data_IF_417241839942
#
_entry.id   IF_417241839942
#
_cell.length_a   1.000
_cell.length_b   1.000
_cell.length_c   1.000
_cell.angle_alpha   90.00
_cell.angle_beta   90.00
_cell.angle_gamma   90.00
#
_symmetry.space_group_name_H-M   'P 1'
#
loop_
_entity.id
_entity.type
_entity.pdbx_description
1 polymer ?
#
# COMPACT_ATOMS: atom_id res chain seq x y z
N UNK A 1 7.48 -56.25 48.67
CA UNK A 1 8.15 -56.14 46.97
C UNK A 1 7.51 -55.53 46.56
N UNK A 2 7.82 -54.38 45.99
CA UNK A 2 7.27 -53.77 45.32
C UNK A 2 7.64 -53.03 43.95
N UNK A 3 8.34 -53.32 43.25
CA UNK A 3 8.89 -52.59 42.26
C UNK A 3 8.06 -51.54 41.56
N UNK A 4 9.26 -50.11 41.59
CA UNK A 4 8.15 -48.67 41.08
C UNK A 4 9.25 -49.52 39.62
N UNK A 5 8.71 -48.78 38.60
CA UNK A 5 9.07 -48.71 36.95
C UNK A 5 9.08 -47.21 37.12
N UNK A 6 10.30 -46.53 36.57
CA UNK A 6 10.28 -45.63 36.29
C UNK A 6 10.52 -45.34 34.70
N UNK A 7 9.19 -44.33 34.41
CA UNK A 7 8.58 -44.04 32.51
C UNK A 7 10.19 -42.92 32.40
N UNK A 8 10.67 -43.16 32.05
CA UNK A 8 12.07 -41.71 31.21
C UNK A 8 11.22 -40.85 30.24
N UNK A 9 9.99 -40.30 29.89
CA UNK A 9 9.97 -39.27 29.20
C UNK A 9 10.89 -38.68 28.37
N UNK A 10 11.28 -39.21 27.42
CA UNK A 10 12.33 -38.67 26.39
C UNK A 10 11.56 -37.04 25.55
N UNK A 11 11.70 -35.78 26.23
CA UNK A 11 11.29 -35.02 25.46
C UNK A 11 12.17 -34.65 24.25
N UNK A 12 11.48 -34.44 23.17
CA UNK A 12 11.87 -34.14 21.78
C UNK A 12 12.07 -32.40 21.74
N UNK A 13 13.46 -32.24 21.97
CA UNK A 13 13.45 -30.94 21.47
C UNK A 13 13.97 -30.26 19.92
N UNK A 14 12.42 -29.77 19.82
CA UNK A 14 12.58 -29.23 18.50
C UNK A 14 13.19 -28.23 18.03
N UNK A 15 14.42 -27.87 18.02
CA UNK A 15 14.92 -26.41 17.52
C UNK A 15 14.55 -26.10 16.23
N UNK A 16 13.65 -25.05 16.56
CA UNK A 16 13.67 -24.42 14.96
C UNK A 16 14.71 -23.61 14.72
N UNK A 17 15.58 -23.75 13.97
CA UNK A 17 16.46 -22.96 13.26
C UNK A 17 15.86 -22.55 12.65
N UNK A 18 16.20 -20.66 12.80
CA UNK A 18 15.81 -19.73 12.22
C UNK A 18 16.58 -19.26 11.17
N UNK A 19 16.49 -19.60 9.97
CA UNK A 19 17.37 -19.26 8.81
C UNK A 19 17.00 -17.63 8.21
N UNK A 20 17.98 -17.09 9.05
CA UNK A 20 18.27 -15.92 8.73
C UNK A 20 18.60 -15.57 8.06
N UNK A 21 17.77 -15.65 6.35
CA UNK A 21 17.91 -15.58 5.09
C UNK A 21 18.19 -14.03 5.20
N UNK A 22 19.86 -14.11 4.92
CA UNK A 22 20.22 -12.06 5.03
C UNK A 22 20.26 -11.54 3.88
N UNK A 23 19.41 -10.85 3.54
CA UNK A 23 18.30 -9.76 2.67
C UNK A 23 19.86 -8.96 3.09
N UNK A 24 20.37 -8.68 1.79
CA UNK A 24 21.59 -7.77 1.54
C UNK A 24 20.66 -6.31 1.38
N UNK A 25 20.82 -5.26 2.62
CA UNK A 25 20.40 -4.29 2.87
C UNK A 25 20.66 -3.36 1.58
N UNK A 26 19.56 -3.46 0.60
CA UNK A 26 19.87 -2.22 -0.30
C UNK A 26 19.07 -1.19 0.24
N UNK A 27 19.79 -0.19 -0.22
CA UNK A 27 18.90 0.96 0.91
C UNK A 27 17.35 1.35 0.20
N UNK A 28 16.62 0.91 0.87
CA UNK A 28 14.74 1.26 0.67
C UNK A 28 14.92 2.34 0.86
N UNK A 29 14.76 3.16 -0.05
CA UNK A 29 14.08 4.49 -0.24
C UNK A 29 12.42 4.79 0.10
N UNK A 30 12.58 3.63 0.34
CA UNK A 30 10.72 3.43 0.63
C UNK A 30 10.43 3.07 2.05
N UNK A 31 11.38 3.13 2.70
CA UNK A 31 11.86 2.96 4.71
C UNK A 31 11.62 4.27 5.13
N UNK A 32 12.30 5.79 4.33
CA UNK A 32 12.53 6.79 4.96
C UNK A 32 10.81 7.56 4.97
N UNK A 33 10.66 7.71 6.16
CA UNK A 33 9.32 8.63 6.50
C UNK A 33 8.86 10.29 5.51
N UNK A 34 10.25 10.62 5.02
CA UNK A 34 10.88 11.47 3.65
C UNK A 34 10.58 11.59 2.47
N UNK A 35 10.36 10.81 2.03
CA UNK A 35 9.90 10.79 0.61
C UNK A 35 10.51 12.06 -0.32
N UNK A 36 11.55 12.17 -1.00
CA UNK A 36 11.96 13.68 -1.11
C UNK A 36 11.05 14.90 -0.86
N UNK A 37 11.40 15.39 0.18
CA UNK A 37 10.79 15.85 1.36
C UNK A 37 9.32 15.89 1.15
N UNK A 38 8.86 14.72 0.93
CA UNK A 38 7.52 14.34 1.58
C UNK A 38 7.01 13.46 3.19
N UNK A 39 6.47 13.91 4.12
CA UNK A 39 6.37 13.03 5.21
C UNK A 39 5.15 12.02 4.43
N UNK A 40 6.00 10.94 4.97
CA UNK A 40 4.49 9.22 4.59
C UNK A 40 4.89 8.50 5.27
N UNK A 41 4.64 8.96 6.65
CA UNK A 41 5.09 7.79 7.62
C UNK A 41 3.47 7.33 8.01
N UNK A 42 2.16 7.85 7.86
CA UNK A 42 1.03 7.37 7.58
C UNK A 42 0.57 7.02 6.27
N UNK A 43 1.95 6.64 5.26
CA UNK A 43 1.45 5.72 4.23
C UNK A 43 1.57 4.49 4.23
N UNK A 44 1.16 3.23 4.38
CA UNK A 44 1.47 2.01 3.95
C UNK A 44 2.89 1.50 3.22
N UNK A 45 3.66 1.18 3.64
CA UNK A 45 4.59 0.53 3.04
C UNK A 45 4.13 -0.94 2.32
N UNK A 46 4.36 -0.87 0.75
CA UNK A 46 3.99 -2.06 0.07
C UNK A 46 4.63 -3.31 0.63
N UNK A 47 4.53 -4.47 0.46
CA UNK A 47 5.11 -5.85 0.50
C UNK A 47 5.53 -5.90 -0.82
N UNK A 48 6.54 -6.32 -0.42
CA UNK A 48 7.13 -6.43 -2.05
C UNK A 48 7.16 -8.30 -2.27
N UNK A 49 6.72 -8.52 -3.45
CA UNK A 49 6.56 -10.20 -3.74
C UNK A 49 7.18 -10.49 -5.11
N UNK A 50 6.81 -11.74 -5.63
CA UNK A 50 5.77 -11.86 -7.65
C UNK A 50 5.12 -10.92 -7.55
N UNK A 51 4.40 -10.68 -8.53
CA UNK A 51 2.96 -10.45 -9.46
C UNK A 51 2.23 -10.97 -9.04
N UNK A 52 1.88 -12.25 -8.62
CA UNK A 52 1.42 -13.27 -8.96
C UNK A 52 1.14 -13.53 -6.55
N UNK A 53 2.42 -13.68 -5.95
CA UNK A 53 1.85 -13.02 -5.38
C UNK A 53 1.65 -11.91 -4.41
N UNK A 54 1.99 -10.64 -5.17
CA UNK A 54 1.93 -9.52 -4.61
C UNK A 54 -0.30 -9.35 -4.84
N UNK A 55 -0.25 -10.16 -5.62
CA UNK A 55 -2.27 -9.94 -6.35
C UNK A 55 -2.39 -11.11 -4.91
N UNK A 56 -2.32 -12.38 -4.75
CA UNK A 56 -3.09 -13.46 -3.44
C UNK A 56 -2.81 -12.26 -2.14
N UNK A 57 -2.11 -11.82 -2.22
CA UNK A 57 -1.47 -11.06 -0.53
C UNK A 57 -2.90 -9.80 -0.74
N UNK A 58 -2.85 -9.42 -1.73
CA UNK A 58 -3.65 -7.88 -1.97
C UNK A 58 -5.62 -8.58 -2.28
N UNK A 59 -5.64 -10.12 -2.21
CA UNK A 59 -7.23 -10.51 -2.51
C UNK A 59 -7.94 -10.24 -0.91
N UNK A 60 -6.51 -11.70 -0.24
CA UNK A 60 -6.93 -11.68 1.28
C UNK A 60 -7.14 -10.80 2.04
N UNK A 61 -5.68 -9.61 1.72
CA UNK A 61 -5.94 -8.59 2.61
C UNK A 61 -7.82 -7.88 2.16
N UNK A 62 -8.06 -7.54 1.44
CA UNK A 62 -9.35 -6.83 0.57
C UNK A 62 -10.61 -7.86 1.61
N UNK A 63 -10.29 -9.16 1.39
CA UNK A 63 -11.33 -9.94 2.18
C UNK A 63 -11.78 -10.11 3.71
N UNK A 64 -10.30 -9.73 4.11
CA UNK A 64 -10.23 -9.30 5.71
C UNK A 64 -10.43 -7.97 6.44
N UNK A 65 -10.58 -6.66 5.01
CA UNK A 65 -11.06 -5.77 5.40
C UNK A 65 -12.17 -4.98 4.77
N UNK A 66 -13.84 -5.36 5.66
CA UNK A 66 -14.93 -5.04 5.69
C UNK A 66 -14.87 -3.39 4.98
N UNK A 67 -15.15 -3.20 3.85
CA UNK A 67 -16.37 -1.76 3.27
C UNK A 67 -14.36 -1.74 2.59
N UNK A 68 -13.51 -2.69 2.24
CA UNK A 68 -12.54 -2.01 1.36
C UNK A 68 -12.69 -2.59 0.03
N UNK A 69 -11.80 -1.63 -0.79
CA UNK A 69 -11.98 -2.02 -2.13
C UNK A 69 -10.64 -1.69 -2.53
N UNK A 70 -10.50 -2.56 -4.32
CA UNK A 70 -9.18 -2.34 -4.56
C UNK A 70 -8.68 -1.17 -5.72
N UNK A 71 -7.62 -0.77 -5.74
CA UNK A 71 -7.27 -0.11 -6.98
C UNK A 71 -5.86 -0.18 -7.49
N UNK A 72 -5.37 -0.88 -8.95
CA UNK A 72 -3.98 -0.58 -9.26
C UNK A 72 -3.35 0.78 -9.59
N UNK A 73 -2.72 1.02 -9.21
CA UNK A 73 -1.60 2.38 -9.75
C UNK A 73 -0.74 2.20 -10.92
N UNK A 74 -1.42 2.85 -12.23
CA UNK A 74 -0.81 2.94 -13.74
C UNK A 74 0.57 3.97 -13.79
N UNK A 75 0.50 4.89 -13.26
CA UNK A 75 1.19 6.09 -12.90
C UNK A 75 2.51 6.30 -12.53
N UNK A 76 3.37 6.94 -12.83
CA UNK A 76 4.59 7.11 -12.03
C UNK A 76 4.38 8.22 -10.99
N UNK A 77 3.55 9.34 -10.57
CA UNK A 77 3.83 9.80 -9.98
C UNK A 77 3.78 9.82 -8.12
N UNK A 78 3.77 8.27 -7.74
CA UNK A 78 4.11 7.75 -6.50
C UNK A 78 5.10 7.31 -6.17
N UNK A 79 6.29 7.06 -7.27
CA UNK A 79 7.03 6.26 -6.73
C UNK A 79 8.16 7.26 -6.17
N UNK A 80 9.31 6.37 -5.61
CA UNK A 80 9.45 5.08 -5.15
C UNK A 80 8.61 4.01 -4.12
N UNK A 81 7.14 5.16 -3.96
CA UNK A 81 6.85 4.12 -2.57
C UNK A 81 5.93 3.20 -3.15
N UNK A 82 5.11 3.53 -4.32
CA UNK A 82 3.91 3.02 -5.24
C UNK A 82 4.44 3.08 -6.55
N UNK A 83 5.42 2.05 -7.34
CA UNK A 83 5.60 2.26 -8.62
C UNK A 83 4.20 1.58 -9.39
N UNK A 84 4.36 1.86 -10.58
CA UNK A 84 3.00 1.05 -11.58
C UNK A 84 3.33 -0.11 -11.26
N UNK A 85 1.63 -0.71 -11.12
CA UNK A 85 1.02 -1.78 -11.42
C UNK A 85 1.30 -2.42 -9.54
N UNK A 86 1.40 -1.47 -8.78
CA UNK A 86 1.21 -1.31 -7.28
C UNK A 86 -0.18 -1.55 -6.90
N UNK A 87 -1.16 -3.02 -6.14
CA UNK A 87 -2.17 -2.75 -5.70
C UNK A 87 -2.22 -2.40 -4.08
N UNK A 88 -3.43 -1.33 -4.77
CA UNK A 88 -3.38 -0.68 -3.53
C UNK A 88 -4.90 -0.85 -2.68
N UNK A 89 -4.57 -1.10 -1.00
CA UNK A 89 -6.33 -1.44 -0.87
C UNK A 89 -6.72 0.06 -0.29
N UNK A 90 -8.06 0.47 -0.43
CA UNK A 90 -8.55 1.63 0.06
C UNK A 90 -9.39 1.13 0.91
N UNK A 91 -9.98 1.87 1.81
CA UNK A 91 -10.93 2.36 2.71
C UNK A 91 -11.43 3.79 2.62
N UNK A 92 -12.71 3.85 2.64
CA UNK A 92 -13.44 4.96 2.57
C UNK A 92 -13.28 5.43 4.44
N UNK A 93 -13.07 6.56 4.38
CA UNK A 93 -13.03 7.43 5.48
C UNK A 93 -13.74 9.23 6.12
N UNK A 94 -14.13 9.19 7.17
CA UNK A 94 -14.25 10.24 7.37
C UNK A 94 -13.41 11.66 6.71
N UNK A 95 -14.06 12.84 6.35
CA UNK A 95 -12.87 13.76 5.93
C UNK A 95 -12.30 14.18 7.00
N UNK A 96 -12.67 14.61 7.98
CA UNK A 96 -12.13 14.80 8.74
C UNK A 96 -11.58 14.06 9.90
N UNK A 97 -11.10 13.00 9.36
CA UNK A 97 -9.80 12.06 9.93
C UNK A 97 -8.66 11.66 9.48
N UNK A 98 -8.66 12.56 8.14
CA UNK A 98 -7.62 12.67 7.19
C UNK A 98 -6.60 13.38 8.18
N UNK A 99 -5.53 13.09 7.84
CA UNK A 99 -3.94 13.32 8.67
C UNK A 99 -2.63 13.43 7.18
N UNK A 100 -2.00 13.96 7.62
CA UNK A 100 -0.86 14.31 6.92
C UNK A 100 0.13 13.14 6.66
N UNK A 101 0.26 13.12 5.76
CA UNK A 101 1.16 11.96 5.38
C UNK A 101 0.42 10.73 4.77
N UNK A 102 -0.89 10.63 5.27
CA UNK A 102 -1.48 9.37 4.39
C UNK A 102 -1.84 9.39 2.94
N UNK A 103 -1.46 8.71 2.14
CA UNK A 103 -1.96 8.90 0.78
C UNK A 103 -3.24 8.39 0.45
N UNK A 104 -4.37 9.50 -0.21
CA UNK A 104 -5.29 9.45 -0.52
C UNK A 104 -5.63 9.31 -1.73
N UNK A 105 -6.82 8.50 -2.58
CA UNK A 105 -6.95 8.67 -3.38
C UNK A 105 -8.17 9.44 -3.83
N UNK A 106 -8.74 10.45 -4.87
CA UNK A 106 -9.34 11.29 -4.77
C UNK A 106 -9.82 11.24 -6.14
N UNK A 107 -10.95 12.32 -6.92
CA UNK A 107 -11.49 12.37 -8.12
C UNK A 107 -10.84 14.00 -8.44
N UNK A 108 -10.15 14.02 -9.55
CA UNK A 108 -9.47 15.25 -9.93
C UNK A 108 -10.49 15.61 -11.28
N UNK A 109 -10.31 17.22 -11.65
CA UNK A 109 -11.20 17.85 -12.05
C UNK A 109 -11.25 17.38 -13.73
N UNK A 110 -10.56 16.08 -13.78
CA UNK A 110 -10.70 15.67 -15.16
C UNK A 110 -11.53 13.98 -15.06
N UNK A 111 -12.05 14.04 -13.73
CA UNK A 111 -12.57 12.89 -13.71
C UNK A 111 -12.07 11.80 -13.10
N UNK A 112 -10.63 11.80 -12.95
CA UNK A 112 -9.97 10.38 -13.04
C UNK A 112 -9.05 10.07 -11.24
N UNK A 113 -9.38 9.30 -11.03
CA UNK A 113 -8.74 8.50 -9.96
C UNK A 113 -7.40 8.66 -9.55
N UNK A 114 -6.89 9.58 -8.72
CA UNK A 114 -5.27 10.18 -8.60
C UNK A 114 -4.98 10.11 -6.97
N UNK A 115 -3.77 9.32 -6.94
CA UNK A 115 -3.23 8.92 -5.46
C UNK A 115 -2.22 9.28 -5.47
N UNK A 116 -2.62 10.68 -4.17
CA UNK A 116 -1.15 11.39 -3.74
C UNK A 116 -1.03 11.52 -2.48
N UNK A 117 -0.30 12.07 -1.52
CA UNK A 117 0.13 12.18 -0.16
C UNK A 117 -0.20 13.57 -0.08
N UNK A 118 -1.70 13.29 1.36
CA UNK A 118 -1.66 14.78 2.36
C UNK A 118 -0.48 15.38 2.81
N UNK A 119 -0.17 16.40 2.27
CA UNK A 119 0.87 17.05 2.67
C UNK A 119 0.84 18.49 3.59
N UNK A 120 -0.38 19.12 3.74
CA UNK A 120 -0.98 20.34 4.40
C UNK A 120 -2.59 20.38 4.19
N UNK A 121 -2.79 21.08 5.21
CA UNK A 121 -4.46 20.94 5.36
C UNK A 121 -4.73 22.58 5.33
N UNK A 122 -5.35 23.09 4.33
CA UNK A 122 -5.48 24.48 3.91
C UNK A 122 -7.29 24.85 4.71
N UNK A 123 -7.49 26.38 4.05
CA UNK A 123 -8.74 26.76 4.30
C UNK A 123 -9.45 26.01 3.13
N UNK A 124 -9.29 25.82 1.52
CA UNK A 124 -9.92 25.09 0.81
C UNK A 124 -10.03 23.67 0.69
N UNK A 125 -9.27 23.20 1.80
CA UNK A 125 -8.95 21.48 1.54
C UNK A 125 -7.40 20.90 2.01
N UNK A 126 -7.18 19.56 1.86
CA UNK A 126 -5.96 19.32 1.80
C UNK A 126 -5.22 19.63 0.54
N UNK A 127 -4.35 20.29 0.13
CA UNK A 127 -2.82 19.90 -0.15
C UNK A 127 -2.27 18.32 -0.35
N UNK A 128 -1.95 18.07 -1.60
CA UNK A 128 -1.83 16.99 -1.76
C UNK A 128 -0.43 16.78 -2.94
N UNK A 129 0.38 15.69 -3.32
CA UNK A 129 1.23 15.55 -3.75
C UNK A 129 2.18 14.41 -4.38
N UNK A 130 2.33 13.99 -5.26
CA UNK A 130 2.78 12.74 -5.97
C UNK A 130 3.98 12.96 -5.59
N UNK A 131 5.04 11.84 -4.81
CA UNK A 131 6.16 11.87 -4.30
C UNK A 131 7.33 12.17 -5.45
N UNK A 132 6.84 11.66 -6.90
CA UNK A 132 7.90 11.90 -7.71
C UNK A 132 7.54 13.05 -8.58
N UNK A 133 6.70 14.39 -8.24
CA UNK A 133 5.91 15.35 -8.62
C UNK A 133 7.37 16.31 -7.83
N UNK A 134 7.27 17.22 -8.86
CA UNK A 134 8.27 18.51 -8.65
C UNK A 134 7.20 19.39 -7.51
N UNK A 135 6.12 19.39 -8.04
CA UNK A 135 4.74 20.44 -7.45
C UNK A 135 4.08 19.45 -6.47
N UNK A 136 3.38 20.27 -5.91
CA UNK A 136 1.57 19.87 -5.26
C UNK A 136 0.74 20.14 -6.66
N UNK A 137 -0.28 19.37 -6.11
CA UNK A 137 -1.32 19.56 -7.15
C UNK A 137 -2.05 20.98 -7.09
N UNK A 138 -2.33 21.38 -8.00
CA UNK A 138 -3.10 22.34 -8.36
C UNK A 138 -4.47 22.37 -7.32
N UNK A 139 -5.57 21.27 -7.52
CA UNK A 139 -6.79 21.34 -6.84
C UNK A 139 -6.37 20.13 -5.52
N UNK A 140 -6.95 21.22 -4.57
CA UNK A 140 -7.32 20.36 -2.96
C UNK A 140 -8.27 19.21 -3.04
N UNK A 141 -8.10 18.30 -2.08
CA UNK A 141 -8.37 17.01 -1.73
C UNK A 141 -9.91 17.75 -0.43
N UNK A 142 -10.69 17.53 -0.84
CA UNK A 142 -12.23 17.97 -0.05
C UNK A 142 -13.22 16.48 -0.03
N UNK A 143 -14.08 17.03 0.55
CA UNK A 143 -15.25 15.66 0.78
C UNK A 143 -15.51 15.49 -0.31
N UNK A 144 -15.97 16.31 -1.06
CA UNK A 144 -16.91 15.51 -2.33
C UNK A 144 -15.91 14.93 -3.41
N UNK A 145 -14.80 15.23 -3.33
CA UNK A 145 -13.76 14.62 -4.21
C UNK A 145 -13.06 13.13 -3.62
N UNK A 146 -12.96 12.79 -2.60
CA UNK A 146 -12.30 12.16 -1.64
C UNK A 146 -12.67 10.55 -2.22
N UNK A 147 -12.08 9.61 -2.63
CA UNK A 147 -12.63 8.75 -2.55
C UNK A 147 -12.05 7.23 -1.87
N UNK A 148 -10.87 7.68 -1.00
CA UNK A 148 -10.75 6.88 0.03
C UNK A 148 -9.24 6.85 0.44
N UNK A 149 -8.32 6.49 1.70
CA UNK A 149 -7.36 6.31 1.98
C UNK A 149 -6.54 4.94 1.83
N UNK A 150 -5.78 4.86 1.26
CA UNK A 150 -4.83 3.59 1.04
C UNK A 150 -4.09 3.13 2.79
N UNK A 151 -4.72 1.92 2.48
CA UNK A 151 -4.63 1.00 3.94
C UNK A 151 -3.67 0.43 3.90
N UNK A 152 -3.38 -0.53 2.93
CA UNK A 152 -2.50 -1.78 2.48
C UNK A 152 -2.25 -1.66 1.02
N UNK A 153 -0.36 -1.77 0.51
CA UNK A 153 -0.04 -1.68 -0.45
C UNK A 153 0.73 -3.08 -0.99
N UNK A 154 0.70 -3.44 -1.79
CA UNK A 154 1.46 -4.97 -2.07
C UNK A 154 1.96 -4.18 -4.08
N UNK A 155 3.36 -4.80 -3.98
CA UNK A 155 4.15 -4.53 -5.10
C UNK A 155 4.88 -5.61 -5.81
N UNK A 156 4.89 -5.79 -7.32
CA UNK A 156 5.67 -6.52 -7.55
C UNK A 156 6.71 -5.77 -8.49
N UNK A 157 7.78 -6.26 -9.11
CA UNK A 157 8.60 -5.98 -9.75
C UNK A 157 8.43 -5.86 -11.14
N UNK A 158 7.28 -7.02 -11.76
CA UNK A 158 6.54 -7.06 -12.80
C UNK A 158 5.45 -6.03 -12.97
N UNK A 159 5.31 -4.90 -13.87
CA UNK A 159 4.78 -4.12 -14.01
C UNK A 159 3.35 -4.72 -15.16
N UNK A 160 2.44 -5.20 -15.34
CA UNK A 160 1.52 -5.36 -15.99
C UNK A 160 0.78 -6.39 -16.68
N UNK A 161 1.34 -7.91 -16.26
CA UNK A 161 0.40 -8.95 -16.88
C UNK A 161 -0.60 -9.49 -16.00
N UNK A 162 -0.72 -9.24 -14.95
CA UNK A 162 -1.85 -9.34 -13.66
C UNK A 162 -3.08 -8.79 -14.15
N UNK A 163 -3.30 -7.65 -14.50
CA UNK A 163 -4.74 -6.92 -14.69
C UNK A 163 -5.35 -7.44 -15.43
N UNK A 164 -5.44 -7.97 -16.60
CA UNK A 164 -5.92 -9.09 -17.25
C UNK A 164 -6.73 -10.03 -16.99
N UNK A 165 -6.04 -10.69 -16.07
CA UNK A 165 -6.25 -12.03 -15.12
C UNK A 165 -7.57 -11.85 -14.49
N UNK A 166 -7.62 -10.80 -14.17
CA UNK A 166 -8.56 -10.01 -12.35
C UNK A 166 -10.10 -10.33 -13.03
N UNK A 167 -10.63 -11.16 -12.94
CA UNK A 167 -12.29 -11.18 -12.91
C UNK A 167 -12.82 -9.67 -12.64
N UNK A 168 -14.32 -9.51 -12.98
CA UNK A 168 -15.10 -8.45 -12.22
C UNK A 168 -15.19 -8.20 -11.25
N UNK A 169 -14.04 -7.85 -10.30
CA UNK A 169 -13.86 -7.44 -9.12
C UNK A 169 -13.54 -5.35 -9.48
N UNK A 170 -14.44 -4.55 -9.10
CA UNK A 170 -14.25 -3.15 -9.37
C UNK A 170 -12.67 -3.24 -9.22
N UNK A 171 -12.43 -2.91 -9.84
CA UNK A 171 -10.43 -2.25 -10.49
C UNK A 171 -10.61 -1.23 -11.04
N UNK A 172 -10.18 -0.04 -10.49
CA UNK A 172 -10.17 1.12 -10.85
C UNK A 172 -8.58 1.21 -11.59
N UNK A 173 -8.83 2.05 -12.94
CA UNK A 173 -7.09 2.08 -13.81
C UNK A 173 -7.09 3.50 -12.68
N UNK A 174 -5.62 3.72 -12.69
CA UNK A 174 -5.31 5.02 -12.65
C UNK A 174 -4.88 5.22 -14.35
N UNK A 175 -5.21 6.48 -15.03
CA UNK A 175 -4.40 6.58 -16.29
C UNK A 175 -3.48 6.75 -16.39
N UNK A 176 -2.19 6.17 -17.13
CA UNK A 176 -0.60 6.62 -17.26
C UNK A 176 -0.72 8.25 -18.24
N UNK A 177 -1.44 9.19 -18.10
CA UNK A 177 -1.54 10.17 -19.39
C UNK A 177 -1.27 11.27 -18.70
N UNK A 178 -1.03 11.72 -17.63
CA UNK A 178 -0.24 12.73 -17.05
C UNK A 178 1.31 12.95 -17.19
N UNK A 179 2.02 13.16 -18.24
CA UNK A 179 3.02 13.58 -18.63
C UNK A 179 2.74 15.33 -19.40
#
# INVERSE_FOLDING_TARGET
MTRRDSFRLAGWLVVWACVAVGRSQAFDETRDPWIRGVYTAESPRPLHGTAHEAWLAAQDCLARTPGAFLLIGSGNSMRPLYPPGSVLILREVAYAELRRGQTVVYRNQRDRAVAHVLIAKARDGWRVRGLNNRTHDLEPVVADNLIGVVVAAFSSEEPRRLALRAGPQRAIFLDERDR
#
